data_IF_687685723399
#
_entry.id   IF_687685723399
#
_cell.length_a   1.000
_cell.length_b   1.000
_cell.length_c   1.000
_cell.angle_alpha   90.00
_cell.angle_beta   90.00
_cell.angle_gamma   90.00
#
_symmetry.space_group_name_H-M   'P 1'
#
loop_
_entity.id
_entity.type
_entity.pdbx_description
1 polymer ?
#
# COMPACT_ATOMS: atom_id res chain seq x y z
N UNK A 1 16.51 12.70 40.06
CA UNK A 1 16.52 12.52 38.66
C UNK A 1 17.35 11.20 38.20
N UNK A 2 16.14 9.98 37.73
CA UNK A 2 16.82 8.64 37.52
C UNK A 2 17.43 8.95 36.30
N UNK A 3 18.43 8.04 36.61
CA UNK A 3 19.64 7.22 35.30
C UNK A 3 19.11 6.95 34.09
N UNK A 4 19.04 7.35 32.89
CA UNK A 4 18.43 6.63 31.82
C UNK A 4 19.03 5.19 31.39
N UNK A 5 20.15 4.79 32.11
CA UNK A 5 20.43 3.24 32.05
C UNK A 5 19.66 2.46 32.96
N UNK A 6 18.65 2.60 33.91
CA UNK A 6 17.76 1.87 34.76
C UNK A 6 16.48 1.93 34.44
N UNK A 7 15.95 2.96 33.10
CA UNK A 7 14.75 2.79 32.80
C UNK A 7 13.98 2.21 32.05
N UNK A 8 13.20 1.20 31.68
CA UNK A 8 12.46 0.25 31.10
C UNK A 8 12.73 0.95 29.36
N UNK A 9 12.66 -0.29 28.81
CA UNK A 9 12.87 -0.32 27.41
C UNK A 9 11.80 0.73 26.51
N UNK A 10 10.46 0.79 27.18
CA UNK A 10 9.34 1.89 27.02
C UNK A 10 9.53 3.53 27.30
N UNK A 11 9.73 3.37 28.87
CA UNK A 11 10.58 4.92 29.22
C UNK A 11 11.54 5.31 28.69
N UNK A 12 12.71 4.57 27.99
CA UNK A 12 13.74 5.09 27.25
C UNK A 12 13.26 5.81 26.00
N UNK A 13 12.48 5.09 25.45
CA UNK A 13 11.68 5.28 23.96
C UNK A 13 10.88 6.56 23.84
N UNK A 14 9.75 6.82 25.52
CA UNK A 14 9.96 7.83 25.50
C UNK A 14 10.57 9.30 25.59
N UNK A 15 11.55 9.08 26.49
CA UNK A 15 12.84 9.57 26.41
C UNK A 15 13.55 10.09 25.36
N UNK A 16 13.82 9.15 24.57
CA UNK A 16 14.38 9.69 22.95
C UNK A 16 13.11 10.33 21.93
N UNK A 17 12.05 10.02 22.13
CA UNK A 17 10.84 10.49 21.08
C UNK A 17 10.99 12.27 21.69
N UNK A 18 10.92 12.16 22.90
CA UNK A 18 10.82 13.78 23.68
C UNK A 18 12.17 14.30 23.08
N UNK A 19 13.32 13.93 23.15
CA UNK A 19 14.53 14.55 23.05
C UNK A 19 14.62 15.17 21.24
N UNK A 20 13.89 14.27 20.35
CA UNK A 20 13.93 13.85 19.18
C UNK A 20 12.93 15.50 18.20
N UNK A 21 11.93 15.06 19.13
CA UNK A 21 10.55 16.23 19.07
C UNK A 21 11.22 17.86 19.98
N UNK A 22 12.25 17.62 21.09
CA UNK A 22 12.40 19.04 21.18
C UNK A 22 13.85 19.44 20.87
N UNK A 23 14.41 18.72 20.00
CA UNK A 23 15.63 19.19 19.39
C UNK A 23 15.44 20.26 17.82
N UNK A 24 14.61 20.59 17.95
CA UNK A 24 14.06 21.98 16.73
C UNK A 24 14.86 21.34 15.40
N UNK A 25 14.70 20.39 14.95
CA UNK A 25 14.55 19.64 13.75
C UNK A 25 14.26 20.16 12.62
N UNK A 26 14.23 20.25 11.42
CA UNK A 26 13.44 21.09 10.59
C UNK A 26 12.46 20.04 10.00
N UNK A 27 13.02 18.82 10.03
CA UNK A 27 12.02 17.82 9.24
C UNK A 27 12.50 16.38 10.39
N UNK A 28 11.09 15.82 10.13
CA UNK A 28 10.81 14.58 11.72
C UNK A 28 11.12 13.35 10.53
N UNK A 29 11.84 12.74 11.21
CA UNK A 29 11.53 10.82 10.17
C UNK A 29 10.85 10.35 11.87
N UNK A 30 9.60 9.72 11.39
CA UNK A 30 9.66 9.35 12.65
C UNK A 30 8.69 7.68 11.80
N UNK A 31 9.41 6.25 12.98
CA UNK A 31 8.94 4.99 12.94
C UNK A 31 8.65 4.81 13.79
N UNK A 32 6.89 4.07 13.06
CA UNK A 32 5.98 3.50 14.59
C UNK A 32 5.83 4.61 16.04
N UNK A 33 6.01 5.79 15.72
CA UNK A 33 5.89 6.11 17.27
C UNK A 33 5.43 6.37 18.22
N UNK A 34 3.95 6.13 18.23
CA UNK A 34 3.08 5.41 19.13
C UNK A 34 3.48 4.34 19.59
N UNK A 35 4.05 3.44 19.48
CA UNK A 35 4.30 1.84 20.05
C UNK A 35 4.71 2.38 21.41
N UNK A 36 4.42 1.80 22.58
CA UNK A 36 4.53 1.87 23.91
C UNK A 36 4.41 2.65 24.59
N UNK A 37 4.06 3.68 23.64
CA UNK A 37 2.97 4.84 24.30
C UNK A 37 2.23 4.38 25.21
N UNK A 38 1.65 5.09 26.00
CA UNK A 38 0.36 5.05 26.76
C UNK A 38 -0.80 6.15 26.24
N UNK A 39 -2.25 5.68 26.30
CA UNK A 39 -2.86 6.90 25.76
C UNK A 39 -2.69 7.97 25.50
N UNK A 40 -2.37 8.72 26.49
CA UNK A 40 -2.37 10.28 26.78
C UNK A 40 -1.04 10.56 26.22
N UNK A 41 0.23 9.88 26.36
CA UNK A 41 1.43 9.97 25.85
C UNK A 41 0.76 10.16 24.10
N UNK A 42 -0.13 8.85 23.42
CA UNK A 42 -0.62 9.61 22.06
C UNK A 42 -1.16 10.62 21.66
N UNK A 43 -1.90 10.78 22.62
CA UNK A 43 -2.91 11.98 22.34
C UNK A 43 -2.32 13.31 22.00
N UNK A 44 -0.88 13.79 23.27
CA UNK A 44 -0.22 14.89 23.13
C UNK A 44 0.75 14.71 22.40
N UNK A 45 1.01 13.52 21.57
CA UNK A 45 1.90 13.52 20.40
C UNK A 45 1.16 13.81 19.52
N UNK A 46 -0.07 13.29 19.11
CA UNK A 46 -0.92 13.82 17.62
C UNK A 46 -0.73 15.33 18.07
N UNK A 47 -1.35 16.01 18.94
CA UNK A 47 -1.50 17.13 18.99
C UNK A 47 0.16 18.17 18.61
N UNK A 48 1.02 17.32 19.04
CA UNK A 48 2.28 18.25 18.54
C UNK A 48 2.53 17.92 17.85
N UNK A 49 2.54 16.82 16.76
CA UNK A 49 2.59 16.71 15.15
C UNK A 49 1.61 17.30 14.37
N UNK A 50 0.40 17.69 14.77
CA UNK A 50 -0.11 18.72 14.42
C UNK A 50 0.12 19.79 14.36
N UNK A 51 0.88 20.60 15.17
CA UNK A 51 1.39 21.88 15.31
C UNK A 51 2.78 22.14 14.92
N UNK A 52 3.15 21.04 14.29
CA UNK A 52 4.56 21.08 13.61
C UNK A 52 4.95 21.47 12.18
N UNK A 53 5.19 22.66 11.70
CA UNK A 53 5.40 23.17 10.91
C UNK A 53 6.70 23.15 10.29
N UNK A 54 7.84 22.35 10.46
CA UNK A 54 8.92 21.08 9.68
C UNK A 54 8.17 20.19 8.62
N UNK A 55 9.07 19.57 8.15
CA UNK A 55 8.99 18.34 7.10
C UNK A 55 8.50 17.21 8.55
N UNK A 56 7.75 16.70 8.07
CA UNK A 56 7.61 15.51 8.59
C UNK A 56 6.99 14.06 7.75
N UNK A 57 7.78 12.62 8.10
CA UNK A 57 7.63 11.94 7.70
C UNK A 57 7.34 10.39 8.54
N UNK A 58 6.00 9.65 8.46
CA UNK A 58 5.85 8.74 9.50
C UNK A 58 5.49 7.53 9.02
N UNK A 59 5.96 6.71 9.36
CA UNK A 59 5.92 5.07 8.98
C UNK A 59 4.62 4.88 10.47
N UNK A 60 3.80 4.44 10.31
CA UNK A 60 2.85 4.81 11.24
C UNK A 60 1.55 3.35 10.96
N UNK A 61 0.81 2.47 11.90
CA UNK A 61 -0.45 1.52 11.93
C UNK A 61 -2.02 2.73 12.68
N UNK A 62 -0.73 3.32 13.41
CA UNK A 62 -1.83 4.41 13.84
C UNK A 62 -2.63 5.35 13.04
N UNK A 63 -3.86 4.57 12.71
CA UNK A 63 -5.04 5.62 11.27
C UNK A 63 -5.34 6.25 11.98
N UNK A 64 -5.37 6.93 13.30
CA UNK A 64 -5.51 8.36 14.32
C UNK A 64 -4.84 9.07 13.90
N UNK A 65 -3.84 9.07 14.17
CA UNK A 65 -2.38 9.92 13.34
C UNK A 65 -2.00 9.75 12.07
N UNK A 66 -2.27 8.77 11.55
CA UNK A 66 -2.39 9.42 10.08
C UNK A 66 -2.98 10.39 9.76
N UNK A 67 -4.20 10.01 9.57
CA UNK A 67 -5.95 10.61 9.37
C UNK A 67 -5.46 12.26 9.82
N UNK A 68 -5.04 12.89 10.79
CA UNK A 68 -4.83 14.00 11.47
C UNK A 68 -3.56 14.94 10.98
N UNK A 69 -2.70 14.19 10.78
CA UNK A 69 -1.21 14.54 10.76
C UNK A 69 -1.16 14.76 9.20
N UNK A 70 -1.26 13.88 8.26
CA UNK A 70 -0.42 13.08 6.99
C UNK A 70 -1.09 14.27 5.92
N UNK A 71 -0.93 14.37 5.07
CA UNK A 71 -1.29 15.08 3.85
C UNK A 71 -1.02 14.52 2.36
N UNK A 72 0.06 13.78 2.71
CA UNK A 72 0.45 13.10 1.21
C UNK A 72 0.80 11.43 1.83
N UNK A 73 0.77 10.55 0.73
CA UNK A 73 1.23 9.24 0.94
C UNK A 73 1.73 8.84 0.15
N UNK A 74 3.08 8.35 0.36
CA UNK A 74 3.80 7.36 -0.26
C UNK A 74 3.65 5.69 0.20
N UNK A 75 3.22 5.15 -0.84
CA UNK A 75 2.52 3.80 -1.19
C UNK A 75 4.21 3.14 -1.91
N UNK A 76 4.78 2.12 -1.35
CA UNK A 76 5.75 1.28 -1.55
C UNK A 76 5.17 0.05 -1.91
N UNK A 77 5.07 -0.25 -3.69
CA UNK A 77 4.91 -1.09 -4.11
C UNK A 77 5.64 -2.54 -4.29
N UNK A 78 6.11 -3.61 -3.71
CA UNK A 78 6.88 -4.12 -3.26
C UNK A 78 6.86 -4.71 -4.86
N UNK A 79 5.47 -5.70 -5.42
CA UNK A 79 6.07 -6.16 -6.70
C UNK A 79 6.47 -5.06 -8.18
N UNK A 80 6.19 -3.78 -7.65
CA UNK A 80 6.65 -3.04 -9.00
C UNK A 80 8.05 -2.37 -8.52
N UNK A 81 8.48 -2.89 -7.50
CA UNK A 81 9.63 -2.29 -6.85
C UNK A 81 9.82 -0.72 -6.88
N UNK A 82 8.65 0.23 -7.05
CA UNK A 82 7.97 1.12 -7.16
C UNK A 82 7.59 1.90 -6.12
N UNK A 83 7.70 3.64 -5.69
CA UNK A 83 7.00 3.93 -5.15
C UNK A 83 5.85 4.76 -5.65
N UNK A 84 4.60 4.88 -5.37
CA UNK A 84 3.16 5.70 -5.80
C UNK A 84 3.24 6.67 -4.73
N UNK A 85 3.27 7.88 -5.56
CA UNK A 85 2.65 9.68 -4.40
C UNK A 85 1.71 9.43 -4.74
N UNK A 86 0.66 9.58 -3.93
CA UNK A 86 -0.54 10.61 -3.69
C UNK A 86 -0.41 11.60 -2.83
N UNK A 87 -1.01 12.96 -3.34
CA UNK A 87 -0.62 14.55 -2.67
C UNK A 87 -2.49 14.67 -2.33
N UNK A 88 -2.36 13.54 -1.21
CA UNK A 88 -4.23 13.70 -0.53
C UNK A 88 -3.68 12.91 0.43
N UNK A 89 -4.85 13.62 1.90
CA UNK A 89 -4.68 12.70 3.30
C UNK A 89 -5.33 11.38 3.34
N UNK A 90 -5.05 10.48 4.48
CA UNK A 90 -5.27 9.20 4.51
C UNK A 90 -6.49 8.79 3.57
N UNK A 91 -7.84 9.61 4.04
CA UNK A 91 -9.20 8.88 3.81
C UNK A 91 -9.35 8.77 2.63
N UNK A 92 -9.01 10.07 2.01
CA UNK A 92 -8.86 10.08 0.19
C UNK A 92 -8.23 9.17 -0.61
N UNK A 93 -6.78 8.93 -0.04
CA UNK A 93 -6.29 7.87 -0.30
C UNK A 93 -6.86 6.41 -0.30
N UNK A 94 -7.41 5.90 0.85
CA UNK A 94 -7.85 4.80 0.66
C UNK A 94 -9.30 4.72 0.02
N UNK A 95 -10.35 5.85 -0.27
CA UNK A 95 -10.64 5.70 -1.26
C UNK A 95 -10.48 5.81 -2.64
N UNK A 96 -9.38 6.18 -3.08
CA UNK A 96 -8.67 6.28 -4.10
C UNK A 96 -8.36 5.20 -4.46
N UNK A 97 -7.74 4.47 -3.51
CA UNK A 97 -6.86 2.84 -3.35
C UNK A 97 -7.88 1.82 -3.95
N UNK A 98 -8.89 1.86 -3.43
CA UNK A 98 -10.42 0.75 -3.54
C UNK A 98 -10.73 0.82 -4.91
N UNK A 99 -11.39 2.32 -5.54
CA UNK A 99 -11.40 2.97 -6.49
C UNK A 99 -10.50 2.09 -7.84
N UNK A 100 -9.33 2.48 -7.66
CA UNK A 100 -8.09 1.82 -8.81
C UNK A 100 -8.06 0.26 -8.54
N UNK A 101 -8.61 -0.28 -7.36
CA UNK A 101 -8.66 -1.72 -7.08
C UNK A 101 -9.79 -1.58 -8.02
N UNK A 102 -10.88 -1.74 -7.71
CA UNK A 102 -12.23 -2.18 -8.53
C UNK A 102 -12.24 -1.92 -10.24
N UNK A 103 -11.56 -0.17 -10.53
CA UNK A 103 -10.88 -0.54 -11.79
C UNK A 103 -10.35 -1.15 -12.33
N UNK A 104 -9.09 -1.78 -11.54
CA UNK A 104 -8.05 -2.58 -12.34
C UNK A 104 -8.48 -3.82 -12.70
N UNK A 105 -9.55 -4.63 -11.68
CA UNK A 105 -10.52 -6.14 -11.48
C UNK A 105 -11.29 -5.73 -12.72
N UNK A 106 -11.86 -4.75 -12.82
CA UNK A 106 -12.63 -5.07 -14.30
C UNK A 106 -12.24 -5.05 -15.51
N UNK A 107 -10.95 -4.42 -15.65
CA UNK A 107 -10.14 -4.21 -16.58
C UNK A 107 -9.53 -5.29 -17.02
N UNK A 108 -9.21 -6.51 -15.85
CA UNK A 108 -8.34 -7.46 -16.00
C UNK A 108 -9.52 -8.27 -16.82
N UNK A 109 -10.96 -8.27 -16.16
CA UNK A 109 -11.94 -8.97 -16.33
C UNK A 109 -12.11 -9.10 -17.15
N UNK A 110 -12.03 -7.92 -18.28
CA UNK A 110 -12.68 -7.82 -19.87
C UNK A 110 -11.39 -8.04 -20.64
N UNK A 111 -10.11 -7.70 -20.41
CA UNK A 111 -9.14 -8.32 -21.31
C UNK A 111 -9.29 -10.16 -21.03
N UNK A 112 -9.27 -10.68 -20.07
CA UNK A 112 -9.61 -11.84 -19.99
C UNK A 112 -10.57 -12.21 -20.69
N UNK A 113 -11.97 -12.04 -20.68
CA UNK A 113 -12.86 -12.12 -21.93
C UNK A 113 -12.57 -11.92 -23.20
N UNK A 114 -11.90 -10.88 -23.72
CA UNK A 114 -11.39 -10.38 -24.91
C UNK A 114 -10.95 -11.61 -25.26
N UNK A 115 -10.05 -11.96 -24.62
CA UNK A 115 -8.59 -12.53 -24.90
C UNK A 115 -9.34 -14.36 -25.43
N UNK A 116 -10.07 -14.84 -23.90
CA UNK A 116 -10.81 -16.33 -24.33
C UNK A 116 -11.33 -16.03 -25.51
N UNK A 117 -12.35 -14.99 -26.12
CA UNK A 117 -12.95 -15.12 -27.56
C UNK A 117 -12.20 -14.65 -28.71
N UNK A 118 -10.79 -14.34 -28.56
CA UNK A 118 -9.98 -14.15 -29.44
C UNK A 118 -9.53 -15.97 -29.51
N UNK A 119 -8.83 -16.58 -28.78
CA UNK A 119 -8.43 -17.73 -28.38
C UNK A 119 -9.41 -18.86 -29.23
N UNK A 120 -11.08 -18.68 -28.42
CA UNK A 120 -12.13 -19.81 -29.26
C UNK A 120 -11.92 -19.44 -30.47
N UNK A 121 -12.39 -17.88 -31.10
CA UNK A 121 -12.22 -17.72 -32.69
C UNK A 121 -11.31 -18.66 -33.64
N UNK A 122 -9.64 -18.20 -32.79
CA UNK A 122 -8.63 -18.87 -33.47
C UNK A 122 -8.53 -20.27 -33.72
N UNK A 123 -9.41 -20.57 -32.59
CA UNK A 123 -9.04 -22.56 -32.63
C UNK A 123 -10.54 -22.83 -33.95
N UNK A 124 -11.25 -22.44 -33.98
CA UNK A 124 -11.94 -22.53 -35.07
C UNK A 124 -11.97 -22.28 -36.45
N UNK A 125 -11.19 -20.96 -36.46
CA UNK A 125 -9.87 -20.91 -37.56
C UNK A 125 -9.18 -22.07 -37.36
N UNK A 126 -8.21 -22.14 -36.92
CA UNK A 126 -6.97 -23.02 -37.13
C UNK A 126 -7.61 -24.54 -38.40
N UNK A 127 -9.03 -25.10 -37.72
CA UNK A 127 -9.35 -25.95 -38.57
C UNK A 127 -9.40 -26.31 -40.11
N UNK A 128 -9.08 -24.73 -40.52
CA UNK A 128 -9.27 -24.16 -42.23
C UNK A 128 -7.56 -23.62 -42.33
N UNK A 129 -6.63 -24.55 -43.28
CA UNK A 129 -5.48 -24.55 -43.51
C UNK A 129 -5.64 -22.99 -44.39
N UNK A 130 -6.30 -22.40 -45.02
CA UNK A 130 -6.40 -21.13 -45.78
C UNK A 130 -6.29 -19.88 -44.34
N UNK A 131 -6.81 -20.61 -43.11
CA UNK A 131 -7.19 -19.07 -42.26
C UNK A 131 -5.64 -19.57 -41.07
N UNK A 132 -4.97 -20.44 -41.16
CA UNK A 132 -3.80 -20.38 -40.07
C UNK A 132 -2.98 -19.25 -39.72
N UNK A 133 -2.67 -18.35 -40.41
CA UNK A 133 -1.75 -17.15 -40.22
C UNK A 133 -2.74 -16.01 -39.56
N UNK A 134 -3.82 -16.04 -40.03
CA UNK A 134 -4.70 -14.84 -38.85
C UNK A 134 -5.49 -15.98 -37.95
N UNK A 135 -5.07 -17.22 -37.91
CA UNK A 135 -5.70 -18.06 -36.64
C UNK A 135 -4.12 -17.34 -35.49
N UNK A 136 -2.89 -17.74 -35.88
CA UNK A 136 -1.71 -17.35 -35.26
C UNK A 136 -1.94 -15.76 -34.58
N UNK A 137 -2.37 -14.65 -35.40
CA UNK A 137 -2.47 -13.37 -35.08
C UNK A 137 -3.43 -13.19 -34.33
N UNK A 138 -4.36 -13.72 -34.14
CA UNK A 138 -5.71 -13.62 -33.07
C UNK A 138 -4.97 -14.26 -31.82
N UNK A 139 -3.89 -15.07 -31.56
CA UNK A 139 -3.99 -15.76 -30.70
C UNK A 139 -2.38 -14.65 -30.37
N UNK A 140 -1.34 -14.29 -31.00
CA UNK A 140 -0.85 -13.56 -30.39
C UNK A 140 -1.04 -11.78 -29.86
N UNK A 141 -2.14 -11.42 -30.18
CA UNK A 141 -3.35 -10.49 -29.98
C UNK A 141 -3.43 -10.47 -28.63
N UNK A 142 -4.17 -11.70 -28.64
CA UNK A 142 -4.68 -12.14 -26.93
C UNK A 142 -3.77 -12.43 -26.17
N UNK A 143 -2.84 -13.19 -26.49
CA UNK A 143 -1.29 -13.17 -25.61
C UNK A 143 -1.13 -11.76 -25.43
N UNK A 144 -1.02 -10.66 -25.88
CA UNK A 144 -0.30 -9.15 -26.04
C UNK A 144 -1.22 -8.58 -24.91
N UNK A 145 -2.70 -9.26 -24.96
CA UNK A 145 -3.98 -8.09 -24.18
C UNK A 145 -3.45 -9.06 -22.98
N UNK A 146 -3.00 -10.01 -22.27
CA UNK A 146 -2.79 -10.24 -20.80
C UNK A 146 -1.58 -10.22 -20.73
N UNK A 147 -0.44 -10.53 -21.54
CA UNK A 147 0.94 -9.63 -21.23
C UNK A 147 1.34 -8.22 -20.40
N UNK A 148 -0.17 -7.24 -20.95
CA UNK A 148 -0.14 -5.53 -20.57
C UNK A 148 -1.06 -5.50 -19.67
N UNK A 149 -1.57 -6.56 -18.89
CA UNK A 149 -1.88 -6.34 -17.43
C UNK A 149 -0.82 -6.48 -16.62
N UNK A 150 -1.39 -5.16 -15.83
CA UNK A 150 0.02 -5.43 -14.63
C UNK A 150 -0.74 -6.57 -13.67
N UNK A 151 0.16 -7.53 -13.25
CA UNK A 151 0.10 -8.24 -12.56
C UNK A 151 -0.67 -8.32 -10.57
N UNK A 152 -1.41 -8.99 -10.66
CA UNK A 152 -2.33 -8.74 -9.36
C UNK A 152 -1.63 -8.25 -8.47
N UNK A 153 -1.80 -7.09 -7.61
CA UNK A 153 -1.07 -7.15 -6.00
C UNK A 153 -0.88 -8.29 -5.55
N UNK A 154 -0.36 -9.29 -5.41
CA UNK A 154 -0.43 -10.35 -4.60
C UNK A 154 -0.95 -9.87 -3.22
N UNK A 155 -2.10 -9.84 -2.62
CA UNK A 155 -2.28 -9.50 -1.39
C UNK A 155 -1.86 -10.54 -0.14
N UNK A 156 -1.17 -9.31 0.59
CA UNK A 156 -0.47 -9.82 1.94
C UNK A 156 -1.51 -11.34 1.96
N UNK A 157 -0.39 -12.19 1.97
CA UNK A 157 -0.93 -13.53 2.93
C UNK A 157 -1.36 -13.58 3.75
N UNK A 158 -2.31 -13.21 4.28
CA UNK A 158 -2.55 -12.82 5.48
C UNK A 158 -2.71 -14.49 5.94
N UNK A 159 -2.01 -15.34 7.20
CA UNK A 159 -2.15 -16.71 7.60
C UNK A 159 -3.69 -16.65 7.88
N UNK A 160 -4.52 -17.38 7.51
CA UNK A 160 -5.36 -17.87 7.85
C UNK A 160 -5.25 -19.06 9.37
N UNK A 161 -5.17 -18.67 10.36
CA UNK A 161 -4.92 -19.53 11.71
C UNK A 161 -6.21 -19.88 11.93
N UNK A 162 -6.81 -21.21 11.82
CA UNK A 162 -8.11 -21.99 12.12
C UNK A 162 -7.78 -22.64 13.59
N UNK A 163 -8.22 -21.90 14.47
CA UNK A 163 -7.98 -22.72 15.74
C UNK A 163 -9.34 -23.64 15.32
N UNK A 164 -8.32 -24.66 16.27
CA UNK A 164 -9.33 -25.88 16.78
C UNK A 164 -10.74 -25.60 17.65
N UNK A 165 -12.13 -25.18 17.38
CA UNK A 165 -13.36 -25.39 18.62
C UNK A 165 -12.80 -26.20 19.64
N UNK A 166 -12.89 -25.76 20.84
CA UNK A 166 -12.97 -25.90 22.14
C UNK A 166 -13.74 -27.52 22.03
#
# INVERSE_FOLDING_TARGET
AQPIGTLSGGQRRRVELARILFSGAETLLLDEPTNHLDHDSIVWLREYLMSYRGGLIVISHDVELVEQVVNKVFYLDANRSAIDIYNMGWKQYLRQREDDEKRRKRERTNAEKKASTLTAQAEKMRAKATKAVAAQNMLKRAERMLDGLEGERQQDRVASLRFPKP
#
